data_IF_887541566401
#
_entry.id   IF_887541566401
#
_cell.length_a   1.000
_cell.length_b   1.000
_cell.length_c   1.000
_cell.angle_alpha   90.00
_cell.angle_beta   90.00
_cell.angle_gamma   90.00
#
_symmetry.space_group_name_H-M   'P 1'
#
loop_
_entity.id
_entity.type
_entity.pdbx_description
1 polymer ?
#
# COMPACT_ATOMS: atom_id res chain seq x y z
N UNK A 1 39.92 -10.78 -58.44
CA UNK A 1 39.33 -10.48 -57.43
C UNK A 1 38.43 -11.07 -56.55
N UNK A 2 38.71 -12.19 -56.09
CA UNK A 2 37.75 -13.44 -55.29
C UNK A 2 37.44 -12.74 -54.13
N UNK A 3 35.66 -12.77 -53.72
CA UNK A 3 35.02 -12.06 -52.22
C UNK A 3 34.83 -12.99 -51.84
N UNK A 4 35.84 -13.10 -51.00
CA UNK A 4 34.96 -14.43 -49.94
C UNK A 4 34.27 -14.47 -49.06
N UNK A 5 33.00 -15.00 -49.98
CA UNK A 5 31.86 -15.32 -48.71
C UNK A 5 31.34 -15.39 -47.53
N UNK A 6 32.05 -16.29 -47.22
CA UNK A 6 32.84 -16.61 -45.58
C UNK A 6 32.35 -16.05 -44.57
N UNK A 7 33.73 -14.73 -44.87
CA UNK A 7 33.93 -14.26 -44.01
C UNK A 7 32.78 -12.78 -44.17
N UNK A 8 32.56 -12.36 -45.16
CA UNK A 8 31.27 -11.78 -45.05
C UNK A 8 29.96 -12.07 -44.09
N UNK A 9 29.72 -13.34 -44.21
CA UNK A 9 28.72 -14.15 -43.49
C UNK A 9 28.81 -13.79 -41.60
N UNK A 10 30.00 -14.09 -41.20
CA UNK A 10 30.74 -13.87 -40.33
C UNK A 10 30.45 -12.83 -39.76
N UNK A 11 30.48 -11.44 -40.66
CA UNK A 11 30.34 -10.07 -40.14
C UNK A 11 29.28 -9.99 -39.80
N UNK A 12 28.14 -10.56 -40.62
CA UNK A 12 26.23 -10.04 -41.00
C UNK A 12 25.98 -10.76 -38.83
N UNK A 13 26.16 -11.71 -38.91
CA UNK A 13 26.45 -12.50 -37.73
C UNK A 13 26.63 -11.91 -36.66
N UNK A 14 28.02 -10.89 -36.73
CA UNK A 14 28.32 -10.61 -35.20
C UNK A 14 27.24 -8.70 -35.43
N UNK A 15 26.91 -8.26 -36.53
CA UNK A 15 26.17 -7.24 -36.05
C UNK A 15 24.50 -8.02 -35.82
N UNK A 16 24.14 -8.77 -36.15
CA UNK A 16 23.25 -9.11 -36.01
C UNK A 16 22.85 -9.64 -34.02
N UNK A 17 24.12 -9.88 -34.14
CA UNK A 17 24.21 -10.41 -32.35
C UNK A 17 24.42 -8.69 -31.29
N UNK A 18 25.49 -7.92 -31.95
CA UNK A 18 24.70 -6.57 -30.92
C UNK A 18 23.55 -5.86 -31.01
N UNK A 19 23.09 -6.16 -32.55
CA UNK A 19 21.57 -5.40 -32.40
C UNK A 19 20.80 -6.44 -31.09
N UNK A 20 20.81 -7.43 -31.32
CA UNK A 20 20.06 -7.98 -29.79
C UNK A 20 20.54 -7.68 -28.64
N UNK A 21 22.02 -7.61 -27.94
CA UNK A 21 22.34 -7.26 -27.01
C UNK A 21 22.00 -5.78 -26.94
N UNK A 22 21.43 -5.23 -27.70
CA UNK A 22 20.99 -3.75 -27.47
C UNK A 22 19.92 -3.09 -27.04
N UNK A 23 18.97 -4.34 -27.35
CA UNK A 23 17.65 -4.25 -27.07
C UNK A 23 17.44 -5.02 -25.60
N UNK A 24 18.15 -5.60 -25.16
CA UNK A 24 18.27 -6.30 -23.47
C UNK A 24 18.54 -5.03 -22.56
N UNK A 25 19.91 -4.44 -23.43
CA UNK A 25 19.97 -3.10 -22.34
C UNK A 25 19.34 -1.68 -21.62
N UNK A 26 17.90 -1.74 -22.92
CA UNK A 26 16.88 -0.56 -22.70
C UNK A 26 15.50 -0.98 -22.29
N UNK A 27 15.83 -2.54 -21.18
CA UNK A 27 14.89 -2.83 -20.59
C UNK A 27 14.68 -1.61 -19.05
N UNK A 28 14.52 -0.54 -19.39
CA UNK A 28 14.06 0.21 -18.00
C UNK A 28 12.90 -0.18 -17.18
N UNK A 29 12.92 -1.44 -15.81
CA UNK A 29 12.11 -1.77 -15.75
C UNK A 29 11.26 -0.36 -14.82
N UNK A 30 10.19 -0.43 -15.41
CA UNK A 30 8.92 0.49 -14.93
C UNK A 30 9.02 0.54 -13.17
N UNK A 31 9.34 1.87 -12.73
CA UNK A 31 9.24 1.33 -11.25
C UNK A 31 8.33 2.23 -11.38
N UNK A 32 7.42 1.15 -10.21
CA UNK A 32 6.27 1.62 -9.58
C UNK A 32 6.24 3.16 -8.74
N UNK A 33 6.27 3.83 -9.13
CA UNK A 33 5.87 5.37 -8.05
C UNK A 33 5.20 5.12 -6.97
N UNK A 34 5.72 4.26 -6.17
CA UNK A 34 4.80 4.38 -4.86
C UNK A 34 4.35 5.27 -4.50
N UNK A 35 3.32 5.98 -5.13
CA UNK A 35 2.53 7.22 -4.44
C UNK A 35 1.93 6.72 -2.80
N UNK A 36 2.81 7.04 -2.08
CA UNK A 36 2.28 6.92 -0.45
C UNK A 36 1.34 7.82 -0.39
N UNK A 37 0.08 7.48 -1.18
CA UNK A 37 -1.15 7.70 -0.80
C UNK A 37 -1.42 7.68 0.70
N UNK A 38 -1.67 8.88 1.59
CA UNK A 38 -1.62 9.03 3.00
C UNK A 38 -2.42 7.79 3.49
N UNK A 39 -2.54 6.98 3.96
CA UNK A 39 -3.23 5.91 4.64
C UNK A 39 -4.07 6.94 5.73
N UNK A 40 -5.87 6.78 4.87
CA UNK A 40 -6.72 7.22 5.49
C UNK A 40 -7.20 6.28 6.33
N UNK A 41 -6.51 6.02 7.65
CA UNK A 41 -6.85 5.08 8.28
C UNK A 41 -7.22 5.84 9.85
N UNK A 42 -8.05 5.40 10.60
CA UNK A 42 -8.89 5.78 11.83
C UNK A 42 -7.76 5.23 12.93
N UNK A 43 -7.19 6.40 13.62
CA UNK A 43 -5.87 5.53 14.65
C UNK A 43 -6.79 6.17 15.78
N UNK A 44 -6.77 4.74 16.91
CA UNK A 44 -7.20 4.75 18.39
C UNK A 44 -6.45 4.65 19.07
N UNK A 45 -6.25 4.98 20.62
CA UNK A 45 -5.14 5.12 21.34
C UNK A 45 -5.95 4.57 22.72
N UNK A 46 -5.69 3.93 23.64
CA UNK A 46 -5.96 3.72 24.78
C UNK A 46 -5.47 4.33 26.12
N UNK A 47 -5.45 4.50 27.11
CA UNK A 47 -3.98 4.99 27.93
C UNK A 47 -4.63 4.32 29.37
N UNK A 48 -3.96 3.57 28.97
CA UNK A 48 -4.16 2.46 30.58
C UNK A 48 -3.74 2.84 31.56
N UNK A 49 -2.39 4.39 31.67
CA UNK A 49 -1.60 4.37 32.49
C UNK A 49 -1.99 5.05 33.49
N UNK A 50 -3.63 6.27 32.90
CA UNK A 50 -4.02 6.85 34.01
C UNK A 50 -5.63 6.43 34.47
N UNK A 51 -5.87 5.66 35.18
CA UNK A 51 -7.08 4.97 35.04
C UNK A 51 -7.66 5.78 36.74
N UNK A 52 -8.59 6.25 36.40
CA UNK A 52 -9.23 6.94 37.29
C UNK A 52 -10.86 6.56 37.22
N UNK A 53 -11.46 6.45 38.60
CA UNK A 53 -12.97 5.82 38.98
C UNK A 53 -13.62 4.66 37.55
N UNK A 54 -12.55 3.90 37.16
CA UNK A 54 -13.38 2.99 36.19
C UNK A 54 -13.20 3.20 34.98
N UNK A 55 -12.55 4.19 34.58
CA UNK A 55 -12.83 4.75 33.14
C UNK A 55 -10.93 5.11 32.74
N UNK A 56 -11.19 5.17 31.35
CA UNK A 56 -10.00 5.00 30.79
C UNK A 56 -10.17 5.99 29.67
N UNK A 57 -8.92 6.64 29.29
CA UNK A 57 -9.06 8.27 28.19
C UNK A 57 -9.44 6.93 26.73
N UNK A 58 -9.64 7.15 25.76
CA UNK A 58 -9.86 6.67 24.35
C UNK A 58 -9.60 7.92 23.46
N UNK A 59 -8.75 8.15 22.87
CA UNK A 59 -8.56 8.99 21.76
C UNK A 59 -8.42 8.42 20.30
N UNK A 60 -9.24 9.03 19.35
CA UNK A 60 -10.07 8.63 18.38
C UNK A 60 -8.95 9.96 17.38
N UNK A 61 -7.48 9.30 16.20
CA UNK A 61 -7.85 10.47 15.60
C UNK A 61 -8.13 10.08 14.17
N UNK A 62 -9.15 10.38 13.19
CA UNK A 62 -9.74 9.87 11.91
C UNK A 62 -8.70 11.21 11.35
N UNK A 63 -8.84 10.63 9.70
CA UNK A 63 -7.95 11.44 8.84
C UNK A 63 -8.84 12.34 8.63
N UNK A 64 -8.51 13.60 7.56
CA UNK A 64 -8.90 14.13 6.91
C UNK A 64 -10.95 14.40 7.00
N UNK A 65 -11.36 15.36 7.21
CA UNK A 65 -13.05 15.24 7.18
C UNK A 65 -13.28 15.73 6.44
N UNK A 66 -14.14 15.53 5.21
CA UNK A 66 -15.00 16.28 4.23
C UNK A 66 -15.81 16.83 4.47
N UNK A 67 -16.64 16.18 5.43
CA UNK A 67 -18.08 16.23 5.46
C UNK A 67 -18.08 17.59 6.49
N UNK A 68 -19.49 17.56 6.77
CA UNK A 68 -20.09 18.57 7.81
C UNK A 68 -20.54 17.63 8.82
N UNK A 69 -20.64 16.65 8.88
CA UNK A 69 -20.86 15.82 9.87
C UNK A 69 -20.26 14.49 10.16
N UNK A 70 -20.27 14.21 11.71
CA UNK A 70 -19.15 12.87 11.90
C UNK A 70 -20.61 11.95 13.00
N UNK A 71 -20.90 10.68 12.06
CA UNK A 71 -21.48 9.86 12.82
C UNK A 71 -20.46 8.78 13.39
N UNK A 72 -21.01 8.78 14.75
CA UNK A 72 -20.10 7.91 15.58
C UNK A 72 -21.03 6.54 16.07
N UNK A 73 -20.74 5.25 15.40
CA UNK A 73 -21.15 3.89 16.21
C UNK A 73 -20.83 2.55 17.30
N UNK A 74 -21.49 2.97 18.07
CA UNK A 74 -21.43 1.48 18.96
C UNK A 74 -21.90 0.70 18.95
N UNK A 75 -21.41 -0.90 18.95
CA UNK A 75 -21.84 -2.03 18.84
C UNK A 75 -23.19 -2.45 19.90
N UNK A 76 -24.04 -2.89 19.52
CA UNK A 76 -25.01 -3.32 20.81
C UNK A 76 -24.87 -5.24 21.06
N UNK A 77 -24.02 -5.42 19.98
CA UNK A 77 -23.00 -6.85 20.56
C UNK A 77 -21.84 -7.07 20.57
N UNK A 78 -21.02 -7.76 21.21
CA UNK A 78 -19.97 -8.44 20.50
C UNK A 78 -20.12 -9.75 19.73
N UNK A 79 -19.19 -10.22 18.67
CA UNK A 79 -19.13 -10.66 18.14
C UNK A 79 -18.50 -12.26 18.67
N UNK A 80 -19.52 -13.27 18.69
CA UNK A 80 -19.32 -14.51 19.66
C UNK A 80 -20.30 -14.65 21.12
N UNK A 81 -20.99 -13.50 20.94
CA UNK A 81 -22.19 -13.38 22.27
C UNK A 81 -23.35 -13.41 21.17
N UNK A 82 -24.52 -13.89 22.38
CA UNK A 82 -25.78 -12.81 21.62
C UNK A 82 -26.68 -12.18 22.58
N UNK A 83 -25.62 -11.57 23.44
CA UNK A 83 -26.51 -10.68 24.26
C UNK A 83 -26.66 -9.43 23.54
N UNK A 84 -27.77 -8.53 23.53
CA UNK A 84 -27.91 -7.33 23.23
C UNK A 84 -28.04 -6.54 24.24
N UNK A 85 -26.55 -5.47 24.47
CA UNK A 85 -25.43 -4.47 25.65
C UNK A 85 -25.66 -3.48 25.07
N UNK A 86 -26.34 -2.69 26.29
CA UNK A 86 -26.07 -1.17 26.17
C UNK A 86 -24.72 -0.59 25.93
N UNK A 87 -23.29 -0.99 25.74
CA UNK A 87 -22.61 -0.61 25.43
C UNK A 87 -22.16 1.35 25.79
N UNK A 88 -23.33 2.08 24.84
CA UNK A 88 -23.23 3.64 24.67
C UNK A 88 -23.21 3.82 25.99
N UNK A 89 -23.79 3.52 27.32
CA UNK A 89 -23.72 3.74 28.83
C UNK A 89 -22.53 3.75 29.40
N UNK A 90 -21.27 3.79 28.49
CA UNK A 90 -20.18 4.23 29.33
C UNK A 90 -19.40 5.20 28.49
N UNK A 91 -19.77 5.81 27.64
CA UNK A 91 -19.57 6.62 26.84
C UNK A 91 -19.95 8.36 27.26
#
# INVERSE_FOLDING_TARGET
>A
MTYNKNKTNKMKRILFSLALASILWSCKTASTSITNASKQEVQVAINLNDIKNDKVMVTVNAPSISTDEITYHIPKTVPGTYSEDNYGRYI
#
